data_IF_031401450803
#
_entry.id   IF_031401450803
#
_cell.length_a   1.000
_cell.length_b   1.000
_cell.length_c   1.000
_cell.angle_alpha   90.00
_cell.angle_beta   90.00
_cell.angle_gamma   90.00
#
_symmetry.space_group_name_H-M   'P 1'
#
loop_
_entity.id
_entity.type
_entity.pdbx_description
1 polymer ?
#
# COMPACT_ATOMS: atom_id res chain seq x y z
N UNK A 1 -42.42 8.56 -1.60
CA UNK A 1 -41.70 7.69 -3.20
C UNK A 1 -40.98 7.47 -2.90
N UNK A 2 -40.33 6.39 -2.05
CA UNK A 2 -39.33 5.72 -1.23
C UNK A 2 -38.50 5.17 -2.75
N UNK A 3 -37.72 4.58 -2.13
CA UNK A 3 -37.41 3.13 -2.91
C UNK A 3 -36.24 3.09 -4.08
N UNK A 4 -34.71 2.99 -3.83
CA UNK A 4 -34.14 1.86 -5.08
C UNK A 4 -33.66 2.61 -5.94
N UNK A 5 -31.72 3.18 -5.94
CA UNK A 5 -31.22 2.64 -6.48
C UNK A 5 -29.54 2.24 -5.35
N UNK A 6 -29.89 1.12 -4.67
CA UNK A 6 -29.27 0.54 -4.36
C UNK A 6 -27.99 0.26 -5.32
N UNK A 7 -27.04 0.88 -5.60
CA UNK A 7 -25.53 0.45 -6.39
C UNK A 7 -25.37 -0.33 -5.04
N UNK A 8 -25.47 -2.08 -5.91
CA UNK A 8 -25.05 -3.23 -5.12
C UNK A 8 -23.40 -3.07 -5.57
N UNK A 9 -22.42 -3.29 -3.96
CA UNK A 9 -21.63 -3.89 -4.04
C UNK A 9 -20.91 -4.22 -4.63
N UNK A 10 -19.64 -3.76 -5.20
CA UNK A 10 -18.81 -4.75 -6.07
C UNK A 10 -17.88 -5.51 -5.07
N UNK A 11 -18.88 -6.45 -4.65
CA UNK A 11 -18.09 -7.99 -4.31
C UNK A 11 -17.01 -8.24 -5.42
N UNK A 12 -16.15 -7.92 -5.73
CA UNK A 12 -14.54 -8.15 -5.74
C UNK A 12 -13.70 -7.77 -4.91
N UNK A 13 -14.20 -7.73 -3.49
CA UNK A 13 -13.57 -6.94 -2.53
C UNK A 13 -12.58 -6.37 -2.11
N UNK A 14 -11.60 -6.18 -3.21
CA UNK A 14 -10.46 -5.43 -2.96
C UNK A 14 -10.51 -4.02 -3.55
N UNK A 15 -11.06 -3.38 -3.70
CA UNK A 15 -10.71 -1.62 -4.00
C UNK A 15 -9.29 -1.91 -3.81
N UNK A 16 -8.10 -1.08 -4.41
CA UNK A 16 -6.76 -1.34 -4.16
C UNK A 16 -6.64 -0.29 -3.25
N UNK A 17 -7.50 0.32 -2.94
CA UNK A 17 -7.96 1.58 -2.17
C UNK A 17 -7.63 1.27 -0.56
N UNK A 18 -8.61 0.20 -0.21
CA UNK A 18 -8.38 -0.46 1.07
C UNK A 18 -7.40 -1.36 1.60
N UNK A 19 -6.64 -1.61 0.74
CA UNK A 19 -5.81 -2.54 0.67
C UNK A 19 -4.62 -2.31 1.58
N UNK A 20 -4.26 -2.12 3.09
CA UNK A 20 -3.42 -1.93 4.36
C UNK A 20 -1.63 -2.27 3.91
N UNK A 21 -0.91 -1.68 3.19
CA UNK A 21 0.19 -2.37 3.25
C UNK A 21 1.24 -1.81 4.73
N UNK A 22 1.38 -2.88 5.01
CA UNK A 22 2.10 -3.18 6.40
C UNK A 22 3.57 -2.56 6.50
N UNK A 23 4.04 -2.46 7.20
CA UNK A 23 5.42 -2.16 7.56
C UNK A 23 6.19 -3.70 6.76
N UNK A 24 5.99 -4.66 7.85
CA UNK A 24 6.09 -6.05 6.95
C UNK A 24 6.83 -6.24 5.79
N UNK A 25 5.62 -5.83 5.07
CA UNK A 25 5.75 -5.70 3.30
C UNK A 25 6.44 -4.81 2.83
N UNK A 26 6.81 -3.73 3.32
CA UNK A 26 7.97 -2.81 3.29
C UNK A 26 9.23 -3.18 3.31
N UNK A 27 9.45 -4.27 4.64
CA UNK A 27 10.42 -4.58 4.28
C UNK A 27 10.65 -6.09 3.87
N UNK A 28 9.70 -7.13 2.88
CA UNK A 28 9.73 -8.23 2.03
C UNK A 28 10.00 -7.38 0.79
N UNK A 29 9.49 -6.43 0.43
CA UNK A 29 9.73 -5.67 -0.74
C UNK A 29 11.34 -5.71 -1.62
N UNK A 30 10.98 -6.50 -2.29
CA UNK A 30 12.69 -6.51 -3.21
C UNK A 30 13.25 -5.31 -3.95
N UNK A 31 14.37 -4.69 -3.68
CA UNK A 31 14.37 -3.41 -3.81
C UNK A 31 14.63 -3.54 -4.92
N UNK A 32 14.23 -2.10 -6.02
CA UNK A 32 14.59 -1.70 -7.29
C UNK A 32 15.87 -2.00 -7.82
N UNK A 33 16.83 -2.40 -6.95
CA UNK A 33 18.70 -1.99 -7.39
C UNK A 33 19.46 -3.56 -6.62
N UNK A 34 20.47 -3.76 -7.44
CA UNK A 34 21.05 -5.26 -7.02
C UNK A 34 21.69 -5.09 -5.28
N UNK A 35 20.91 -4.72 -4.84
CA UNK A 35 20.65 -4.54 -3.23
C UNK A 35 19.75 -5.08 -2.81
N UNK A 36 19.52 -5.96 -1.68
CA UNK A 36 18.25 -6.31 -1.61
C UNK A 36 18.11 -5.77 -0.25
N UNK A 37 16.33 -4.84 -0.01
CA UNK A 37 15.93 -4.45 0.86
C UNK A 37 15.54 -2.84 0.59
N UNK A 38 14.38 -2.75 0.37
CA UNK A 38 13.93 -1.04 0.77
C UNK A 38 14.63 -0.85 2.08
N UNK A 39 15.18 -0.14 2.18
CA UNK A 39 15.62 0.43 3.84
C UNK A 39 14.68 1.24 3.81
N UNK A 40 14.46 1.61 5.27
CA UNK A 40 13.72 2.40 5.87
C UNK A 40 13.60 3.96 5.61
N UNK A 41 14.92 4.13 5.20
CA UNK A 41 15.81 5.08 4.44
C UNK A 41 14.79 5.55 2.86
N UNK A 42 14.40 5.00 2.13
CA UNK A 42 14.03 4.91 1.03
C UNK A 42 12.07 5.22 1.12
N UNK A 43 11.64 4.73 2.04
CA UNK A 43 10.22 4.96 2.25
C UNK A 43 10.36 6.14 2.90
N UNK A 44 11.16 6.53 3.89
CA UNK A 44 11.00 7.59 4.72
C UNK A 44 11.56 8.57 3.67
N UNK A 45 12.31 8.98 2.57
CA UNK A 45 12.33 10.19 1.51
C UNK A 45 11.27 9.99 0.68
N UNK A 46 10.53 9.19 0.04
CA UNK A 46 9.45 8.54 -0.87
C UNK A 46 8.16 9.49 0.15
N UNK A 47 7.85 8.82 1.54
CA UNK A 47 6.77 10.06 2.25
C UNK A 47 7.10 11.15 2.16
N UNK A 48 8.50 11.67 3.03
CA UNK A 48 8.75 13.04 2.93
C UNK A 48 8.96 14.05 1.88
N UNK A 49 8.80 13.06 0.45
CA UNK A 49 8.67 13.58 -0.98
C UNK A 49 7.12 14.25 -0.85
N UNK A 50 6.51 12.87 -1.02
CA UNK A 50 5.47 13.44 -1.25
C UNK A 50 3.49 14.34 0.04
N UNK A 51 5.12 14.62 1.46
CA UNK A 51 4.40 15.02 2.29
C UNK A 51 3.51 13.63 3.05
N UNK A 52 3.47 12.60 3.14
CA UNK A 52 3.38 11.68 4.01
C UNK A 52 3.98 11.76 5.28
N UNK A 53 3.28 11.38 6.39
CA UNK A 53 3.87 11.37 7.84
C UNK A 53 4.55 10.33 8.11
N UNK A 54 5.84 9.74 8.28
CA UNK A 54 6.92 8.16 8.38
C UNK A 54 6.21 8.33 9.58
N UNK A 55 6.06 9.21 10.95
CA UNK A 55 5.96 8.69 11.73
C UNK A 55 4.25 7.94 12.38
N UNK A 56 3.69 9.18 11.55
CA UNK A 56 2.41 8.12 11.85
C UNK A 56 1.91 7.07 11.01
N UNK A 57 2.07 6.63 10.07
CA UNK A 57 2.66 5.34 9.20
C UNK A 57 3.20 4.18 10.15
N UNK A 58 4.70 4.31 10.69
CA UNK A 58 4.52 3.61 12.07
C UNK A 58 3.73 2.98 12.64
N UNK A 59 3.03 4.52 13.52
CA UNK A 59 2.20 4.09 14.98
C UNK A 59 1.06 3.92 14.07
N UNK A 60 0.88 3.68 13.01
CA UNK A 60 -0.62 3.32 12.38
C UNK A 60 -0.29 1.85 12.28
N UNK A 61 0.92 1.18 11.80
CA UNK A 61 1.26 -0.05 11.35
C UNK A 61 1.59 -0.79 9.77
N UNK A 62 1.04 0.44 9.08
CA UNK A 62 1.57 0.92 7.96
C UNK A 62 0.65 1.85 7.25
N UNK A 63 0.63 2.14 5.83
CA UNK A 63 0.23 3.05 5.34
C UNK A 63 -1.21 2.59 4.23
N UNK A 64 -2.24 3.11 4.10
CA UNK A 64 -3.34 2.97 3.13
C UNK A 64 -2.53 2.77 1.79
N UNK A 65 -2.65 1.81 0.68
CA UNK A 65 -2.23 1.71 -0.41
C UNK A 65 -2.88 2.83 -1.34
N UNK A 66 -4.42 3.11 -1.25
CA UNK A 66 -4.79 4.37 -1.73
C UNK A 66 -4.10 5.83 -1.75
N UNK A 67 -3.21 6.07 -0.53
CA UNK A 67 -2.56 7.00 -0.26
C UNK A 67 -1.35 6.84 -1.01
N UNK A 68 -0.94 5.39 -1.41
CA UNK A 68 0.68 5.14 -2.52
C UNK A 68 0.24 5.29 -3.58
N UNK A 69 -1.04 5.15 -3.70
CA UNK A 69 -1.34 5.07 -5.54
C UNK A 69 -1.92 6.31 -5.69
N UNK A 70 -2.25 7.17 -5.26
CA UNK A 70 -2.27 8.60 -5.08
C UNK A 70 -1.58 9.22 -5.56
N UNK A 71 0.30 9.07 -4.96
CA UNK A 71 1.46 9.21 -5.57
C UNK A 71 1.65 9.45 -6.75
N UNK A 72 1.25 8.49 -7.68
CA UNK A 72 1.41 8.13 -8.96
C UNK A 72 3.16 7.12 -9.29
N UNK A 73 3.39 7.49 -7.84
CA UNK A 73 5.02 7.21 -7.95
C UNK A 73 5.30 5.35 -8.03
N UNK A 74 6.38 5.36 -9.64
CA UNK A 74 6.49 4.07 -9.83
C UNK A 74 6.70 2.87 -8.92
N UNK A 75 7.64 3.76 -7.60
CA UNK A 75 7.65 2.88 -6.24
C UNK A 75 6.85 2.51 -5.24
N UNK A 76 5.81 3.58 -5.37
CA UNK A 76 4.71 3.49 -4.42
C UNK A 76 3.67 2.42 -5.14
N UNK A 77 3.54 2.63 -6.76
CA UNK A 77 2.64 1.14 -7.10
C UNK A 77 3.28 0.24 -7.07
N UNK A 78 4.73 -0.10 -7.03
CA UNK A 78 5.87 -1.17 -6.95
C UNK A 78 5.44 -2.22 -5.20
N UNK A 79 5.22 -1.25 -4.37
CA UNK A 79 4.93 -1.19 -2.96
C UNK A 79 3.59 -1.93 -3.01
N UNK A 80 2.68 -1.55 -3.42
CA UNK A 80 1.22 -1.95 -3.37
C UNK A 80 0.67 -3.04 -3.98
N UNK A 81 1.39 -3.23 -5.05
CA UNK A 81 1.58 -4.70 -6.06
C UNK A 81 2.38 -5.52 -5.23
N UNK A 82 3.48 -5.13 -4.66
CA UNK A 82 4.35 -6.57 -4.11
C UNK A 82 3.31 -6.91 -2.23
N UNK A 83 2.89 -6.12 -1.59
CA UNK A 83 1.54 -6.14 -0.96
C UNK A 83 0.79 -7.02 -0.89
N UNK A 84 -0.23 -6.69 -1.96
CA UNK A 84 -1.60 -7.80 -2.97
C UNK A 84 -0.31 -9.06 -3.19
N UNK A 85 0.47 -9.48 -3.68
CA UNK A 85 1.08 -10.54 -3.61
C UNK A 85 1.26 -11.70 -2.39
N UNK A 86 1.70 -10.40 -1.71
CA UNK A 86 2.20 -11.20 -0.30
C UNK A 86 0.78 -11.57 0.92
N UNK A 87 0.02 -10.72 0.49
CA UNK A 87 -1.48 -10.80 1.42
C UNK A 87 -2.07 -11.88 1.03
N UNK A 88 -2.29 -12.16 -0.46
CA UNK A 88 -3.19 -13.22 -1.59
C UNK A 88 -2.25 -14.11 -1.09
N UNK A 89 -1.04 -14.34 -1.11
CA UNK A 89 0.41 -15.53 -0.50
C UNK A 89 0.14 -16.46 0.89
N UNK A 90 -0.87 -15.27 1.60
CA UNK A 90 -0.68 -16.04 3.06
C UNK A 90 -2.49 -17.18 3.31
N UNK A 91 -2.25 -17.91 2.48
CA UNK A 91 -3.53 -19.02 2.00
C UNK A 91 -2.81 -20.14 1.78
N UNK A 92 -2.22 -20.45 2.57
CA UNK A 92 -1.49 -21.82 2.55
C UNK A 92 -0.84 -22.45 4.11
#
# INVERSE_FOLDING_TARGET
MDDLTHVTVTSDGTEPDELFVTLEHLHSVPAFGARPGYCHRGARALCAHYGLDWTEIVRAGGIPAGALLATGDALALHLVDHAREVSHGHGG
#
